data_IF_292264877982
#
_entry.id   IF_292264877982
#
_cell.length_a   1.000
_cell.length_b   1.000
_cell.length_c   1.000
_cell.angle_alpha   90.00
_cell.angle_beta   90.00
_cell.angle_gamma   90.00
#
_symmetry.space_group_name_H-M   'P 1'
#
loop_
_entity.id
_entity.type
_entity.pdbx_description
1 polymer ?
#
# COMPACT_ATOMS: atom_id res chain seq x y z
N UNK A 1 14.46 0.42 7.09
CA UNK A 1 13.04 0.19 6.29
C UNK A 1 12.06 0.85 7.07
N UNK A 2 10.83 1.71 5.97
CA UNK A 2 10.21 2.39 7.07
C UNK A 2 8.96 2.35 6.38
N UNK A 3 7.56 2.73 7.66
CA UNK A 3 6.43 2.81 6.88
C UNK A 3 5.82 3.89 7.14
N UNK A 4 4.98 4.85 5.79
CA UNK A 4 4.61 6.27 6.17
C UNK A 4 3.31 6.61 5.35
N UNK A 5 2.66 6.96 5.94
CA UNK A 5 1.21 7.15 4.99
C UNK A 5 0.91 8.72 5.38
N UNK A 6 0.34 9.00 4.12
CA UNK A 6 -0.08 10.61 3.93
C UNK A 6 -1.27 10.05 3.35
N UNK A 7 -2.24 11.02 4.07
CA UNK A 7 -3.58 11.52 3.82
C UNK A 7 -3.92 11.45 2.27
N UNK A 8 -3.19 12.21 1.47
CA UNK A 8 -3.45 12.87 -0.02
C UNK A 8 -2.25 12.61 -0.78
N UNK A 9 -2.17 12.70 -1.67
CA UNK A 9 -1.32 12.42 -3.01
C UNK A 9 -0.08 12.92 -2.62
N UNK A 10 -0.29 14.63 -1.76
CA UNK A 10 0.40 15.60 -1.96
C UNK A 10 1.74 15.41 -0.95
N UNK A 11 1.94 14.31 -0.57
CA UNK A 11 2.96 13.56 0.31
C UNK A 11 3.41 14.10 1.17
N UNK A 12 2.80 14.64 2.70
CA UNK A 12 2.95 15.54 3.43
C UNK A 12 3.87 14.70 4.50
N UNK A 13 3.15 13.47 4.17
CA UNK A 13 3.89 11.88 5.07
C UNK A 13 4.88 11.59 4.71
N UNK A 14 5.33 12.03 3.37
CA UNK A 14 6.76 11.73 3.12
C UNK A 14 6.18 10.28 2.77
N UNK A 15 5.84 9.55 2.01
CA UNK A 15 5.33 8.08 1.67
C UNK A 15 5.65 8.05 0.68
N UNK A 16 6.53 8.54 -0.78
CA UNK A 16 6.80 8.39 -1.63
C UNK A 16 8.60 8.06 -1.24
N UNK A 17 9.08 8.53 -0.54
CA UNK A 17 10.56 7.88 0.04
C UNK A 17 10.49 6.67 0.81
N UNK A 18 9.58 5.99 1.51
CA UNK A 18 8.77 5.04 2.15
C UNK A 18 9.87 3.87 1.27
N UNK A 19 9.76 2.89 2.65
CA UNK A 19 10.39 1.51 1.89
C UNK A 19 8.68 0.96 1.26
N UNK A 20 7.89 1.31 2.80
CA UNK A 20 5.98 0.98 2.10
C UNK A 20 5.64 2.19 2.55
N UNK A 21 5.37 3.07 1.55
CA UNK A 21 4.61 4.27 1.51
C UNK A 21 2.69 4.35 1.01
N UNK A 22 2.64 4.81 1.59
CA UNK A 22 1.04 5.23 1.56
C UNK A 22 0.12 6.48 1.45
N UNK A 23 -0.44 6.54 0.63
CA UNK A 23 -1.30 7.69 0.49
C UNK A 23 -3.29 7.35 0.55
N UNK A 24 -4.14 7.87 0.84
CA UNK A 24 -5.18 8.40 0.79
C UNK A 24 -5.79 8.06 -0.43
N UNK A 25 -7.42 7.59 -0.52
CA UNK A 25 -8.18 7.76 -1.13
C UNK A 25 -9.38 6.75 -1.37
N UNK A 26 -10.11 6.99 -2.39
CA UNK A 26 -11.93 6.40 -2.56
C UNK A 26 -11.48 4.91 -3.72
N UNK A 27 -12.26 4.07 -3.35
CA UNK A 27 -12.36 2.41 -3.96
C UNK A 27 -14.30 2.63 -4.24
N UNK A 28 -14.33 1.79 -5.26
CA UNK A 28 -15.64 1.53 -5.54
C UNK A 28 -16.08 0.03 -6.14
N UNK A 29 -16.63 -0.59 -5.76
CA UNK A 29 -16.76 -1.85 -5.32
C UNK A 29 -18.60 -1.91 -5.84
N UNK A 30 -19.71 -2.77 -6.45
CA UNK A 30 -21.02 -2.64 -6.55
C UNK A 30 -21.61 -1.43 -6.29
N UNK A 31 -21.34 -0.44 -6.76
CA UNK A 31 -22.16 1.12 -6.31
C UNK A 31 -21.61 1.55 -5.14
N UNK A 32 -21.17 1.00 -4.10
CA UNK A 32 -20.80 1.06 -2.91
C UNK A 32 -18.77 1.52 -2.44
N UNK A 33 -18.74 2.79 -2.31
CA UNK A 33 -17.38 3.82 -2.11
C UNK A 33 -17.43 3.25 -0.41
N UNK A 34 -15.19 2.69 -1.02
CA UNK A 34 -14.66 2.42 0.06
C UNK A 34 -13.30 2.78 0.42
N UNK A 35 -12.94 3.45 1.90
CA UNK A 35 -11.63 3.75 1.90
C UNK A 35 -10.37 3.28 1.41
N UNK A 36 -9.53 3.40 0.58
CA UNK A 36 -8.57 2.59 0.16
C UNK A 36 -7.17 3.25 0.23
N UNK A 37 -5.90 2.85 0.36
CA UNK A 37 -4.91 3.65 0.24
C UNK A 37 -4.50 2.87 -1.43
N UNK A 38 -2.94 4.07 -2.21
CA UNK A 38 -2.69 3.87 -3.03
C UNK A 38 -1.18 3.21 -2.53
N UNK A 39 -0.28 2.49 -2.28
CA UNK A 39 0.37 1.86 -1.85
C UNK A 39 1.99 1.31 -2.88
N UNK A 40 2.92 1.98 -2.25
CA UNK A 40 4.38 2.23 -3.00
C UNK A 40 5.26 1.05 -2.30
N UNK A 41 6.24 0.81 -2.78
CA UNK A 41 7.25 -0.24 -2.37
C UNK A 41 8.22 0.54 -2.80
N UNK A 42 9.62 0.47 -2.03
CA UNK A 42 10.86 1.05 -2.46
C UNK A 42 11.64 2.00 -2.39
N UNK A 43 11.06 2.66 -1.79
CA UNK A 43 10.96 4.38 -1.23
C UNK A 43 12.51 4.35 -0.23
N UNK A 44 13.17 5.21 -0.79
CA UNK A 44 14.35 5.50 0.35
C UNK A 44 14.96 6.84 0.54
N UNK A 45 15.27 7.78 0.96
CA UNK A 45 15.36 8.65 1.90
C UNK A 45 17.32 8.52 2.46
N UNK A 46 17.93 7.95 1.71
CA UNK A 46 19.43 7.94 1.70
C UNK A 46 20.48 9.13 0.81
N UNK A 47 21.80 9.22 0.75
CA UNK A 47 22.68 9.35 0.12
C UNK A 47 21.78 9.24 -1.55
N UNK A 48 20.96 8.12 -1.32
CA UNK A 48 20.60 8.25 -3.22
C UNK A 48 18.87 7.97 -2.70
N UNK A 49 18.14 8.98 -2.64
CA UNK A 49 16.95 8.95 -2.32
C UNK A 49 16.78 8.63 -3.92
N UNK A 50 15.27 7.78 -3.81
CA UNK A 50 14.59 7.30 -4.42
C UNK A 50 13.20 6.90 -4.54
N UNK A 51 12.80 7.46 -5.23
CA UNK A 51 10.78 7.35 -5.01
C UNK A 51 10.34 5.82 -4.86
N UNK A 52 9.48 5.34 -4.01
CA UNK A 52 8.79 4.03 -4.30
C UNK A 52 8.26 4.04 -5.89
N UNK A 53 8.11 2.50 -5.56
CA UNK A 53 7.47 2.31 -7.23
C UNK A 53 5.83 2.05 -6.89
N UNK A 54 4.98 2.55 -7.40
CA UNK A 54 3.57 1.94 -7.52
C UNK A 54 3.29 0.57 -7.45
N UNK A 55 2.44 0.11 -6.28
CA UNK A 55 2.68 -1.26 -6.48
C UNK A 55 0.78 -1.86 -6.56
N UNK A 56 0.17 -1.06 -5.99
CA UNK A 56 -1.40 -1.52 -5.69
C UNK A 56 -2.15 -0.74 -4.82
N UNK A 57 -3.46 -0.61 -4.87
CA UNK A 57 -4.68 -0.28 -4.57
C UNK A 57 -5.43 -1.05 -3.68
N UNK A 58 -4.52 -0.79 -2.08
CA UNK A 58 -5.03 -1.36 -1.03
C UNK A 58 -6.42 -1.32 -0.35
N UNK A 59 -7.42 -1.75 0.06
CA UNK A 59 -8.56 -1.47 1.22
C UNK A 59 -8.26 -0.83 2.32
N UNK A 60 -8.15 0.05 3.04
CA UNK A 60 -8.10 0.30 4.65
C UNK A 60 -7.87 -0.98 5.15
N UNK A 61 -8.78 -1.37 5.41
CA UNK A 61 -9.26 -2.68 6.63
C UNK A 61 -8.33 -3.86 6.11
N UNK A 62 -7.45 -3.76 4.71
CA UNK A 62 -6.69 -4.86 4.43
C UNK A 62 -5.22 -4.27 4.31
N UNK A 63 -5.52 -2.99 5.15
CA UNK A 63 -3.69 -2.28 5.11
C UNK A 63 -2.63 -3.28 5.95
N UNK A 64 -3.12 -3.67 7.49
CA UNK A 64 -2.14 -4.29 8.13
C UNK A 64 -1.94 -6.23 7.51
N UNK A 65 -3.22 -6.80 6.93
CA UNK A 65 -2.54 -8.20 6.92
C UNK A 65 -1.89 -7.67 5.47
N UNK A 66 -2.00 -6.73 4.26
CA UNK A 66 -1.15 -7.19 3.80
C UNK A 66 0.29 -6.60 3.65
N UNK A 67 0.51 -5.72 4.78
CA UNK A 67 1.96 -5.19 5.11
C UNK A 67 2.58 -6.66 5.83
N UNK A 68 1.50 -7.60 7.12
CA UNK A 68 1.99 -8.67 7.09
C UNK A 68 2.71 -9.51 6.41
N UNK A 69 1.98 -9.72 5.03
CA UNK A 69 2.26 -10.52 3.53
C UNK A 69 3.39 -10.03 3.20
N UNK A 70 3.72 -8.82 3.35
CA UNK A 70 4.89 -8.57 2.63
C UNK A 70 6.14 -8.66 3.42
N UNK A 71 5.68 -8.73 4.59
CA UNK A 71 7.20 -9.16 5.72
C UNK A 71 7.78 -10.37 5.78
N UNK A 72 6.02 -11.37 5.77
CA UNK A 72 6.32 -12.87 4.96
C UNK A 72 7.08 -13.26 4.02
N UNK A 73 6.81 -12.58 2.84
CA UNK A 73 7.32 -13.04 1.99
C UNK A 73 9.11 -12.41 2.35
N UNK A 74 9.06 -11.20 2.56
CA UNK A 74 10.83 -10.68 2.34
C UNK A 74 11.85 -11.89 3.63
N UNK A 75 11.16 -12.05 4.84
CA UNK A 75 11.55 -13.18 5.54
C UNK A 75 11.73 -14.51 4.97
N UNK A 76 11.16 -15.11 4.08
CA UNK A 76 10.89 -16.22 3.28
C UNK A 76 12.00 -16.10 1.97
N UNK A 77 12.63 -14.81 1.34
CA UNK A 77 13.46 -15.03 0.23
C UNK A 77 14.42 -13.93 0.64
N UNK A 78 14.77 -13.23 1.58
CA UNK A 78 15.79 -12.45 1.98
C UNK A 78 17.06 -12.98 2.03
N UNK A 79 17.66 -12.27 1.65
CA UNK A 79 20.01 -13.04 1.34
C UNK A 79 20.03 -12.60 3.28
N UNK A 80 21.03 -13.26 3.52
CA UNK A 80 21.56 -12.75 4.84
C UNK A 80 21.31 -11.38 5.76
N UNK A 81 21.85 -11.06 5.11
CA UNK A 81 22.04 -9.45 5.52
C UNK A 81 20.82 -8.31 5.15
N UNK A 82 19.87 -8.78 4.07
CA UNK A 82 19.38 -7.83 3.85
C UNK A 82 18.06 -6.84 4.50
N UNK A 83 18.14 -5.98 4.30
CA UNK A 83 16.52 -4.84 4.70
C UNK A 83 15.38 -5.36 3.71
N UNK A 84 14.78 -5.38 4.31
CA UNK A 84 13.34 -4.66 3.41
C UNK A 84 13.68 -4.21 2.39
N UNK A 85 14.07 -2.99 2.45
CA UNK A 85 14.49 -2.12 1.26
C UNK A 85 15.41 -2.75 0.50
N UNK A 86 16.55 -2.75 0.83
CA UNK A 86 17.35 -3.94 -0.15
C UNK A 86 16.72 -5.01 -0.92
N UNK A 87 16.04 -5.97 0.03
CA UNK A 87 15.09 -7.25 -1.12
C UNK A 87 14.21 -6.00 -1.72
N UNK A 88 13.25 -5.25 -1.54
CA UNK A 88 12.25 -4.64 -2.83
C UNK A 88 13.43 -4.02 -3.86
N UNK A 89 14.38 -3.19 -3.50
CA UNK A 89 14.88 -2.66 -4.56
C UNK A 89 15.58 -3.67 -5.41
N UNK A 90 16.14 -5.21 -5.15
CA UNK A 90 16.65 -6.23 -5.98
C UNK A 90 15.35 -6.23 -6.61
N UNK A 91 14.41 -6.67 -5.86
CA UNK A 91 13.02 -6.83 -6.99
C UNK A 91 12.56 -5.84 -8.17
N UNK A 92 12.65 -5.14 -7.71
CA UNK A 92 12.36 -3.57 -8.75
C UNK A 92 13.35 -3.55 -9.84
N UNK A 93 14.54 -3.94 -9.47
CA UNK A 93 15.12 -3.76 -11.01
C UNK A 93 15.96 -5.07 -11.68
N UNK A 94 14.98 -5.90 -10.85
CA UNK A 94 15.52 -7.24 -11.52
C UNK A 94 16.08 -8.30 -11.09
N UNK A 95 16.73 -7.90 -10.12
CA UNK A 95 18.11 -8.89 -9.98
C UNK A 95 17.91 -9.49 -8.86
N UNK A 96 16.77 -10.28 -8.72
CA UNK A 96 16.19 -11.37 -7.61
C UNK A 96 16.00 -12.85 -8.54
N UNK A 97 16.79 -13.81 -8.17
CA UNK A 97 16.38 -14.97 -8.86
C UNK A 97 16.01 -15.64 -7.57
N UNK A 98 15.07 -15.12 -6.65
CA UNK A 98 13.87 -16.04 -6.20
C UNK A 98 12.57 -16.51 -6.42
N UNK A 99 11.78 -17.48 -5.88
CA UNK A 99 10.39 -17.31 -6.25
C UNK A 99 9.58 -15.62 -6.50
N UNK A 100 9.74 -14.79 -5.56
CA UNK A 100 9.23 -13.37 -5.59
C UNK A 100 10.57 -12.33 -6.23
N UNK A 101 10.14 -12.13 -7.88
CA UNK A 101 11.42 -11.72 -8.82
C UNK A 101 11.12 -10.21 -9.10
N UNK A 102 9.63 -10.20 -8.86
CA UNK A 102 9.12 -8.51 -9.59
C UNK A 102 7.91 -7.85 -8.70
N UNK A 103 7.94 -6.59 -9.07
CA UNK A 103 6.87 -6.27 -8.16
C UNK A 103 5.28 -7.14 -8.55
N UNK A 104 4.75 -7.44 -9.61
CA UNK A 104 4.34 -8.40 -10.28
C UNK A 104 3.25 -9.49 -9.18
N UNK A 105 5.07 -10.23 -8.99
CA UNK A 105 4.95 -11.41 -8.12
C UNK A 105 4.22 -10.96 -6.45
N UNK A 106 5.01 -9.66 -5.87
CA UNK A 106 4.43 -9.28 -4.73
C UNK A 106 2.20 -9.17 -5.21
N UNK A 107 2.38 -8.95 -5.94
CA UNK A 107 0.72 -8.49 -6.20
C UNK A 107 0.31 -9.95 -6.56
N UNK A 108 0.67 -10.23 -7.17
CA UNK A 108 -0.54 -11.81 -7.21
C UNK A 108 -0.46 -12.37 -5.96
N UNK A 109 0.76 -12.47 -5.16
CA UNK A 109 0.95 -12.77 -3.46
C UNK A 109 -0.55 -12.44 -2.25
N UNK A 110 -0.25 -10.85 -2.74
CA UNK A 110 -1.55 -9.85 -2.02
C UNK A 110 -2.86 -10.05 -2.54
N UNK A 111 -2.67 -10.62 -3.54
CA UNK A 111 -4.19 -9.96 -4.37
C UNK A 111 -5.42 -10.48 -3.98
N UNK A 112 -5.83 -11.35 -2.77
CA UNK A 112 -6.95 -11.83 -2.30
C UNK A 112 -7.23 -10.89 -1.20
N UNK A 113 -5.90 -10.10 -0.45
CA UNK A 113 -6.61 -9.10 -0.32
C UNK A 113 -6.99 -7.61 -0.20
N UNK A 114 -6.96 -7.83 -1.88
CA UNK A 114 -7.53 -6.27 -2.66
C UNK A 114 -8.90 -6.44 -2.90
N UNK A 115 -9.26 -7.76 -2.93
CA UNK A 115 -11.08 -8.33 -3.57
C UNK A 115 -11.73 -7.74 -2.35
N UNK A 116 -12.95 -6.58 -2.77
CA UNK A 116 -13.93 -6.27 -2.16
C UNK A 116 -14.63 -7.47 -1.73
N UNK A 117 -15.23 -7.60 -0.24
CA UNK A 117 -16.40 -8.42 0.25
C UNK A 117 -18.04 -7.57 -0.13
N UNK A 118 -18.83 -8.51 0.02
CA UNK A 118 -20.47 -8.18 -0.64
C UNK A 118 -20.34 -7.51 0.51
N UNK A 119 -21.01 -6.52 0.70
CA UNK A 119 -21.61 -4.90 1.90
C UNK A 119 -22.07 -5.81 2.90
N UNK A 120 -23.50 -6.83 2.45
CA UNK A 120 -23.95 -7.73 3.46
C UNK A 120 -22.84 -8.49 4.24
N UNK A 121 -22.00 -9.23 3.76
CA UNK A 121 -20.94 -9.71 4.42
C UNK A 121 -19.82 -9.52 5.40
N UNK A 122 -19.57 -7.96 5.09
CA UNK A 122 -19.00 -7.12 5.86
C UNK A 122 -18.81 -5.93 5.69
N UNK A 123 -19.79 -5.10 6.54
CA UNK A 123 -20.71 -3.49 6.46
C UNK A 123 -19.77 -2.84 6.27
N UNK A 124 -18.88 -3.07 7.63
CA UNK A 124 -17.65 -2.45 8.47
C UNK A 124 -16.32 -1.85 6.92
N UNK A 125 -15.72 -2.42 6.30
CA UNK A 125 -15.52 -2.65 4.99
C UNK A 125 -15.65 -1.28 4.41
N UNK A 126 -16.93 -0.98 3.95
CA UNK A 126 -17.46 0.15 3.33
C UNK A 126 -17.28 1.63 4.54
N UNK A 127 -16.93 1.26 5.46
CA UNK A 127 -17.26 2.50 6.58
C UNK A 127 -15.11 3.33 6.92
N UNK A 128 -15.33 4.47 7.21
CA UNK A 128 -14.15 4.63 7.97
C UNK A 128 -13.95 4.35 9.06
N UNK A 129 -12.40 4.32 9.71
CA UNK A 129 -11.97 4.18 11.26
C UNK A 129 -13.19 4.73 11.34
N UNK A 130 -13.80 4.20 13.13
CA UNK A 130 -14.85 5.12 14.02
C UNK A 130 -15.59 5.63 13.01
N UNK A 131 -16.42 5.81 12.03
CA UNK A 131 -17.30 6.26 11.94
C UNK A 131 -18.71 5.22 11.83
N UNK A 132 -19.86 5.59 11.24
CA UNK A 132 -20.87 4.41 11.99
C UNK A 132 -21.54 4.67 10.32
N UNK A 133 -21.30 5.68 9.45
CA UNK A 133 -21.99 5.93 7.89
C UNK A 133 -21.20 5.37 6.84
N UNK A 134 -21.91 5.12 5.92
CA UNK A 134 -21.12 4.46 4.81
C UNK A 134 -19.97 5.90 4.01
N UNK A 135 -19.04 5.40 4.06
CA UNK A 135 -17.88 6.17 2.90
C UNK A 135 -18.12 6.78 2.33
N UNK A 136 -18.02 8.08 1.57
CA UNK A 136 -17.60 8.69 0.31
C UNK A 136 -16.78 9.60 0.60
N UNK A 137 -15.86 9.79 -0.65
CA UNK A 137 -15.52 10.99 -1.34
C UNK A 137 -16.02 12.41 -0.94
N UNK A 138 -15.17 13.35 -0.39
CA UNK A 138 -15.50 14.58 -0.09
C UNK A 138 -14.75 15.28 -1.19
N UNK A 139 -15.36 16.09 -1.72
CA UNK A 139 -14.61 16.73 -3.27
C UNK A 139 -15.12 17.95 -2.94
N UNK A 140 -13.82 18.76 -2.89
CA UNK A 140 -14.16 20.25 -2.61
C UNK A 140 -12.63 20.93 -2.26
N UNK A 141 -12.38 22.03 -1.75
CA UNK A 141 -11.45 22.79 -2.07
C UNK A 141 -10.80 22.71 -0.22
N UNK A 142 -10.02 21.38 -0.42
CA UNK A 142 -9.56 21.41 0.92
C UNK A 142 -8.56 22.12 1.53
N UNK A 143 -7.35 22.78 2.40
CA UNK A 143 -6.61 23.24 2.69
C UNK A 143 -5.31 23.01 1.89
N UNK A 144 -5.17 22.19 0.90
CA UNK A 144 -4.06 21.39 0.18
C UNK A 144 -4.42 22.00 -1.71
N UNK A 145 -5.57 22.28 -1.64
CA UNK A 145 -6.50 22.94 -2.86
C UNK A 145 -6.68 24.38 -3.10
N UNK A 146 -5.48 25.00 -2.19
CA UNK A 146 -5.16 26.78 -2.48
C UNK A 146 -4.14 27.12 -3.83
#
# INVERSE_FOLDING_TARGET
STIKISGCPNSCGQHEVATIGFYGGGGRYENNMFPNYTMSLGGRFDEDSILGHHTARVPVKRVIPVILKIIELYKENKQSDDTLSRWVDRIIHGNESSKINSVEDIKKEISSFLIPPKVEDEPDFYMDYGSDTSYHTVTGKGECAA
#
